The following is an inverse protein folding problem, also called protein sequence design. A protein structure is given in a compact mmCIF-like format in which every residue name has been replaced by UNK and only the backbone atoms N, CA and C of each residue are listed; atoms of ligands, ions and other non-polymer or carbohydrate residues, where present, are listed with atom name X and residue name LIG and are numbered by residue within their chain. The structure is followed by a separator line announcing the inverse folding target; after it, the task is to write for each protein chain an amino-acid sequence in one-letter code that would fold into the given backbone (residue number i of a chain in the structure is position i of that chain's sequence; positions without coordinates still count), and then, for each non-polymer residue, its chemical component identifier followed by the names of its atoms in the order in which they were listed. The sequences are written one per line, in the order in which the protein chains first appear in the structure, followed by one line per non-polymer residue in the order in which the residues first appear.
data_IF_100561023184
#
_entry.id   IF_100561023184
#
_cell.length_a   1.000
_cell.length_b   1.000
_cell.length_c   1.000
_cell.angle_alpha   90.00
_cell.angle_beta   90.00
_cell.angle_gamma   90.00
#
_symmetry.space_group_name_H-M   'P 1'
#
loop_
_entity.id
_entity.type
_entity.pdbx_description
1 polymer ?
#
# COMPACT_ATOMS: atom_id res chain seq x y z
N UNK A 1 6.47 7.68 -9.37
CA UNK A 1 5.14 7.21 -9.09
C UNK A 1 4.36 6.20 -9.65
N UNK A 2 3.15 5.83 -9.37
CA UNK A 2 2.50 4.94 -9.87
C UNK A 2 1.66 4.59 -11.46
N UNK A 3 1.86 6.26 -11.79
CA UNK A 3 1.54 6.87 -13.17
C UNK A 3 0.37 6.46 -13.80
N UNK A 4 -0.40 7.70 -14.03
CA UNK A 4 -2.02 8.20 -14.59
C UNK A 4 -2.42 7.18 -15.11
N UNK A 5 -1.95 6.60 -16.52
CA UNK A 5 -2.69 5.62 -17.08
C UNK A 5 -2.81 4.57 -15.85
N UNK A 6 -2.30 3.77 -15.40
CA UNK A 6 -2.36 2.73 -14.26
C UNK A 6 -3.45 3.37 -13.20
N UNK A 7 -3.05 4.36 -12.67
CA UNK A 7 -4.39 5.12 -11.65
C UNK A 7 -5.70 5.10 -12.39
N UNK A 8 -5.65 5.95 -13.91
CA UNK A 8 -6.82 5.36 -14.30
C UNK A 8 -7.72 4.40 -14.67
N UNK A 9 -7.05 3.02 -14.54
CA UNK A 9 -7.94 1.71 -14.22
C UNK A 9 -8.02 1.36 -12.86
N UNK A 10 -7.03 1.99 -12.35
CA UNK A 10 -7.45 1.54 -10.60
C UNK A 10 -8.76 2.47 -10.34
N UNK A 11 -9.46 3.59 -10.91
CA UNK A 11 -10.49 3.96 -10.57
C UNK A 11 -11.67 3.47 -10.70
N UNK A 12 -11.70 2.12 -11.53
CA UNK A 12 -12.80 1.39 -12.40
C UNK A 12 -13.24 0.43 -10.89
N UNK A 13 -12.18 -0.03 -10.14
CA UNK A 13 -11.93 -0.59 -9.09
C UNK A 13 -13.24 -0.45 -8.08
N UNK A 14 -13.58 -1.48 -6.91
CA UNK A 14 -14.49 -0.72 -5.65
C UNK A 14 -13.63 -0.61 -4.46
N UNK A 15 -12.15 -1.79 -4.50
CA UNK A 15 -12.03 -1.98 -3.51
C UNK A 15 -10.03 -2.12 -3.64
N UNK A 16 -9.19 -1.05 -3.43
CA UNK A 16 -7.81 -1.02 -3.18
C UNK A 16 -7.36 -2.27 -2.25
N UNK A 17 -6.50 -3.08 -2.77
CA UNK A 17 -5.92 -4.26 -2.11
C UNK A 17 -4.17 -3.62 -2.35
N UNK A 18 -3.86 -3.25 -1.14
CA UNK A 18 -2.49 -1.73 -0.80
C UNK A 18 -1.64 -2.72 -0.47
N UNK A 19 -0.44 -4.18 -1.60
CA UNK A 19 0.45 -4.60 -0.80
C UNK A 19 1.91 -4.09 -0.64
N UNK A 20 2.22 -4.06 0.81
CA UNK A 20 3.17 -3.61 1.39
C UNK A 20 4.45 -4.76 1.12
N UNK A 21 5.43 -4.21 0.53
CA UNK A 21 6.73 -5.88 0.59
C UNK A 21 7.25 -5.49 2.30
N UNK A 22 7.23 -6.59 3.15
CA UNK A 22 8.19 -7.27 3.88
C UNK A 22 9.86 -7.20 3.77
N UNK A 23 10.03 -6.51 2.35
CA UNK A 23 11.85 -6.03 2.29
C UNK A 23 11.73 -4.89 2.50
N UNK A 24 11.01 -4.21 2.35
CA UNK A 24 11.18 -2.57 2.61
C UNK A 24 11.62 -2.64 3.98
N UNK A 25 12.27 -1.77 4.57
CA UNK A 25 12.85 -1.38 5.78
C UNK A 25 12.04 -0.83 6.65
N UNK A 26 11.30 0.29 5.92
CA UNK A 26 9.96 0.64 6.99
C UNK A 26 8.62 0.78 5.68
N UNK A 27 8.25 -0.18 5.98
CA UNK A 27 6.29 -0.41 5.75
C UNK A 27 5.77 0.54 6.08
N UNK A 28 5.36 1.17 6.88
CA UNK A 28 4.63 2.37 6.57
C UNK A 28 4.83 3.45 6.19
N UNK A 29 6.54 3.35 5.45
CA UNK A 29 6.41 5.09 4.86
C UNK A 29 6.21 4.68 3.23
N UNK A 30 6.58 3.24 2.91
CA UNK A 30 6.54 3.09 1.53
C UNK A 30 4.93 2.69 1.32
N UNK A 31 4.17 2.52 2.43
CA UNK A 31 2.63 2.83 2.46
C UNK A 31 2.24 4.57 2.28
N UNK A 32 2.82 4.66 2.85
CA UNK A 32 2.69 6.40 3.16
C UNK A 32 2.82 6.80 1.77
N UNK A 33 4.22 6.74 1.05
CA UNK A 33 3.99 7.10 -0.25
C UNK A 33 3.54 7.04 -1.23
N UNK A 34 2.91 5.82 -1.35
CA UNK A 34 1.88 5.76 -2.63
C UNK A 34 0.40 6.20 -2.18
N UNK A 35 0.12 5.96 -0.74
CA UNK A 35 -0.86 6.73 -0.13
C UNK A 35 -0.81 8.40 -1.03
N UNK A 36 0.13 8.73 -0.59
CA UNK A 36 0.22 10.10 -1.00
C UNK A 36 -0.07 10.58 -2.92
N UNK A 37 0.89 9.97 -3.15
CA UNK A 37 0.15 9.54 -4.94
C UNK A 37 -1.01 9.32 -4.72
N UNK A 38 -1.73 8.21 -4.55
CA UNK A 38 -3.37 8.34 -4.60
C UNK A 38 -4.03 9.79 -3.96
N UNK A 39 -3.58 10.32 -3.23
CA UNK A 39 -4.25 11.70 -2.69
C UNK A 39 -3.97 12.59 -3.82
N UNK A 40 -3.01 12.69 -4.46
CA UNK A 40 -2.42 13.84 -5.63
C UNK A 40 -3.31 13.44 -6.79
N UNK A 41 -3.17 12.03 -7.00
CA UNK A 41 -3.89 12.34 -8.17
C UNK A 41 -5.48 12.12 -8.33
N UNK A 42 -6.23 12.19 -6.81
CA UNK A 42 -7.30 12.67 -6.98
C UNK A 42 -8.57 11.68 -7.16
N UNK A 43 -9.65 12.15 -7.99
CA UNK A 43 -10.75 10.86 -8.61
C UNK A 43 -11.23 10.50 -7.28
N UNK A 44 -11.49 10.49 -6.13
CA UNK A 44 -11.79 9.68 -5.14
C UNK A 44 -11.10 8.36 -4.60
N UNK A 45 -10.04 8.46 -5.16
CA UNK A 45 -8.92 6.85 -5.30
C UNK A 45 -8.75 6.71 -3.88
N UNK A 46 -8.00 8.03 -3.00
CA UNK A 46 -8.11 8.12 -1.59
C UNK A 46 -9.24 7.63 -0.56
N UNK A 47 -11.01 7.69 -1.10
CA UNK A 47 -11.91 7.72 -0.68
C UNK A 47 -12.13 6.06 -0.43
N UNK A 48 -11.91 5.30 -1.01
CA UNK A 48 -12.11 3.74 -1.65
C UNK A 48 -11.72 3.03 -0.57
N UNK A 49 -12.23 1.83 -0.38
CA UNK A 49 -12.05 0.83 0.74
C UNK A 49 -11.04 0.62 0.49
N UNK A 50 -9.84 0.53 1.13
CA UNK A 50 -8.56 -0.29 1.34
C UNK A 50 -7.91 -1.17 2.25
N UNK A 51 -7.63 -2.13 1.23
CA UNK A 51 -7.20 -3.03 2.07
C UNK A 51 -5.54 -3.42 2.43
N UNK A 52 -4.75 -2.69 3.41
CA UNK A 52 -3.06 -2.90 3.78
C UNK A 52 -3.15 -3.98 3.89
N UNK A 53 -1.91 -4.95 3.23
CA UNK A 53 -1.60 -6.07 3.70
C UNK A 53 0.13 -5.95 3.48
N UNK A 54 1.14 -6.98 4.39
CA UNK A 54 2.21 -6.81 4.67
C UNK A 54 2.63 -8.31 3.69
N UNK A 55 3.37 -7.80 2.40
CA UNK A 55 3.82 -9.04 1.29
C UNK A 55 4.42 -9.79 1.55
N UNK A 56 5.23 -11.08 1.16
CA UNK A 56 6.71 -11.34 1.23
C UNK A 56 7.11 -11.78 2.44
N UNK A 57 6.01 -11.88 3.31
CA UNK A 57 6.23 -12.46 5.07
C UNK A 57 6.70 -13.63 5.43
N UNK A 58 7.10 -14.55 4.42
CA UNK A 58 8.05 -15.62 4.69
C UNK A 58 9.05 -15.86 5.00
N UNK A 59 9.77 -14.21 4.31
CA UNK A 59 11.28 -14.27 5.04
C UNK A 59 11.64 -13.18 6.26
N UNK A 60 10.56 -13.41 6.96
CA UNK A 60 10.51 -13.05 8.43
C UNK A 60 10.19 -13.97 9.27
N UNK A 61 10.66 -13.66 10.69
CA UNK A 61 10.17 -14.70 11.94
C UNK A 61 9.11 -14.03 12.79
N UNK A 62 8.66 -14.82 12.95
CA UNK A 62 7.44 -13.73 14.04
C UNK A 62 7.00 -13.26 14.76
N UNK A 63 8.49 -12.33 15.01
CA UNK A 63 8.70 -11.26 15.88
C UNK A 63 8.90 -10.18 14.87
N UNK A 64 9.85 -9.74 14.06
CA UNK A 64 10.14 -8.88 12.75
C UNK A 64 8.43 -9.18 12.16
N UNK A 65 7.78 -9.99 11.76
CA UNK A 65 6.48 -9.79 11.43
C UNK A 65 5.68 -9.15 11.95
N UNK A 66 5.52 -9.38 13.18
CA UNK A 66 4.95 -8.42 14.02
C UNK A 66 5.50 -6.75 14.59
N UNK A 67 6.53 -6.55 14.54
CA UNK A 67 7.09 -4.89 14.40
C UNK A 67 6.72 -4.54 13.26
N UNK A 68 7.12 -5.10 11.79
CA UNK A 68 6.47 -4.81 10.29
C UNK A 68 5.07 -4.65 10.32
N UNK A 69 4.51 -5.12 10.67
CA UNK A 69 2.77 -5.15 10.33
C UNK A 69 2.43 -4.08 11.25
N UNK A 70 2.93 -3.73 13.06
CA UNK A 70 2.45 -2.49 13.68
C UNK A 70 2.60 -1.27 12.72
N UNK A 71 3.84 -1.22 12.28
CA UNK A 71 4.26 0.07 11.53
C UNK A 71 3.77 0.32 10.04
N UNK A 72 2.65 -0.36 9.53
CA UNK A 72 1.62 -0.37 8.69
C UNK A 72 0.36 0.75 9.32
#
# INVERSE_FOLDING_TARGET
GIGDRFLGHVERTRVLLHLVSAQEENPGKAYKTVRAELEAYGHGLAEKAEIVALSQVDILDPDARKKKVASL
#
